data_IF_507239728639
#
_entry.id   IF_507239728639
#
_cell.length_a   1.000
_cell.length_b   1.000
_cell.length_c   1.000
_cell.angle_alpha   90.00
_cell.angle_beta   90.00
_cell.angle_gamma   90.00
#
_symmetry.space_group_name_H-M   'P 1'
#
loop_
_entity.id
_entity.type
_entity.pdbx_description
1 polymer ?
#
# COMPACT_ATOMS: atom_id res chain seq x y z
N UNK A 1 -69.93 26.54 -47.44
CA UNK A 1 -69.54 26.80 -46.13
C UNK A 1 -67.97 27.54 -46.31
N UNK A 2 -68.26 28.60 -46.03
CA UNK A 2 -66.53 29.21 -46.07
C UNK A 2 -65.91 29.67 -45.44
N UNK A 3 -65.80 28.98 -44.22
CA UNK A 3 -65.10 29.17 -43.14
C UNK A 3 -64.02 28.12 -42.64
N UNK A 4 -63.93 27.23 -43.69
CA UNK A 4 -62.52 26.04 -44.00
C UNK A 4 -61.16 26.81 -43.59
N UNK A 5 -61.27 27.26 -44.75
CA UNK A 5 -60.08 27.97 -45.01
C UNK A 5 -58.96 28.95 -44.46
N UNK A 6 -59.77 29.62 -43.00
CA UNK A 6 -59.23 30.37 -42.30
C UNK A 6 -58.19 30.08 -41.18
N UNK A 7 -58.44 28.55 -41.32
CA UNK A 7 -57.49 27.87 -40.18
C UNK A 7 -56.64 27.17 -40.91
N UNK A 8 -56.21 27.19 -41.74
CA UNK A 8 -55.18 26.13 -42.18
C UNK A 8 -53.90 27.16 -42.43
N UNK A 9 -54.43 28.51 -42.16
CA UNK A 9 -52.93 29.78 -42.11
C UNK A 9 -52.53 30.45 -40.97
N UNK A 10 -53.08 29.32 -39.92
CA UNK A 10 -52.63 29.67 -38.40
C UNK A 10 -51.72 28.56 -38.24
N UNK A 11 -52.16 27.11 -38.51
CA UNK A 11 -51.09 26.22 -38.60
C UNK A 11 -49.96 25.97 -39.56
N UNK A 12 -50.07 26.96 -40.23
CA UNK A 12 -48.75 26.58 -41.10
C UNK A 12 -47.43 27.88 -40.72
N UNK A 13 -47.74 28.61 -39.90
CA UNK A 13 -46.71 29.73 -38.86
C UNK A 13 -46.78 29.49 -38.07
N UNK A 14 -46.71 28.02 -36.93
CA UNK A 14 -46.71 27.67 -35.74
C UNK A 14 -45.69 26.43 -36.11
N UNK A 15 -45.43 26.30 -37.28
CA UNK A 15 -44.35 24.84 -37.41
C UNK A 15 -42.90 25.39 -38.10
N UNK A 16 -42.70 26.72 -38.59
CA UNK A 16 -41.76 27.47 -38.83
C UNK A 16 -40.55 28.21 -38.11
N UNK A 17 -40.93 27.51 -36.77
CA UNK A 17 -40.05 28.79 -35.37
C UNK A 17 -39.25 27.97 -34.74
N UNK A 18 -38.92 26.23 -34.57
CA UNK A 18 -38.86 25.17 -33.88
C UNK A 18 -37.33 24.88 -34.13
N UNK A 19 -36.78 25.14 -35.53
CA UNK A 19 -35.41 25.00 -36.13
C UNK A 19 -34.40 26.03 -36.36
N UNK A 20 -33.67 26.26 -34.74
CA UNK A 20 -32.79 27.51 -34.67
C UNK A 20 -32.12 27.23 -33.10
N UNK A 21 -32.09 25.32 -32.97
CA UNK A 21 -31.52 24.76 -32.33
C UNK A 21 -29.57 24.92 -32.79
N UNK A 22 -29.63 26.11 -31.97
CA UNK A 22 -28.16 26.44 -31.70
C UNK A 22 -28.13 26.10 -30.29
N UNK A 23 -27.49 25.67 -30.03
CA UNK A 23 -26.85 24.64 -28.68
C UNK A 23 -25.33 24.76 -29.04
N UNK A 24 -24.63 25.34 -29.19
CA UNK A 24 -23.06 25.05 -29.03
C UNK A 24 -23.07 26.20 -27.69
N UNK A 25 -23.32 25.17 -26.49
CA UNK A 25 -22.50 25.89 -25.10
C UNK A 25 -21.68 25.16 -24.67
N UNK A 26 -20.82 26.38 -24.85
CA UNK A 26 -19.51 25.63 -24.01
C UNK A 26 -19.30 25.93 -22.83
N UNK A 27 -19.71 25.17 -22.31
CA UNK A 27 -19.22 25.40 -20.48
C UNK A 27 -18.25 25.31 -19.96
N UNK A 28 -17.71 26.60 -19.43
CA UNK A 28 -16.53 26.72 -18.80
C UNK A 28 -16.77 26.35 -17.74
N UNK A 29 -15.97 25.19 -17.31
CA UNK A 29 -15.67 24.41 -15.78
C UNK A 29 -15.13 25.53 -14.81
N UNK A 30 -15.39 26.72 -14.42
CA UNK A 30 -14.77 27.01 -13.33
C UNK A 30 -14.06 26.38 -12.46
N UNK A 31 -14.32 24.99 -11.45
CA UNK A 31 -13.95 24.34 -10.64
C UNK A 31 -13.67 22.81 -10.89
N UNK A 32 -12.99 22.85 -12.59
CA UNK A 32 -12.57 21.43 -12.49
C UNK A 32 -11.81 22.02 -13.74
N UNK A 33 -10.21 21.46 -13.52
CA UNK A 33 -9.57 21.08 -15.16
C UNK A 33 -9.94 20.09 -16.06
N UNK A 34 -10.92 20.56 -17.06
CA UNK A 34 -10.93 19.26 -18.33
C UNK A 34 -9.40 19.09 -18.73
N UNK A 35 -9.38 17.53 -19.03
CA UNK A 35 -8.22 17.12 -19.88
C UNK A 35 -7.81 17.65 -21.17
N UNK A 36 -8.34 18.33 -21.87
CA UNK A 36 -7.62 19.10 -22.92
C UNK A 36 -7.05 20.31 -22.97
N UNK A 37 -6.88 20.75 -21.24
CA UNK A 37 -6.77 22.13 -20.83
C UNK A 37 -5.60 21.90 -19.59
N UNK A 38 -5.73 20.60 -19.19
CA UNK A 38 -4.38 20.38 -17.68
C UNK A 38 -3.38 20.11 -18.47
N UNK A 39 -2.59 19.88 -19.31
CA UNK A 39 -1.15 19.25 -19.61
C UNK A 39 -0.44 20.67 -20.39
N UNK A 40 -0.46 21.51 -19.86
CA UNK A 40 0.39 22.59 -20.10
C UNK A 40 1.81 22.92 -19.93
N UNK A 41 2.36 22.69 -18.86
CA UNK A 41 3.82 22.59 -18.22
C UNK A 41 4.10 21.58 -17.20
N UNK A 42 5.45 21.69 -17.42
CA UNK A 42 5.92 20.57 -17.05
C UNK A 42 5.59 20.06 -15.02
N UNK A 43 5.03 21.09 -14.24
CA UNK A 43 4.26 21.07 -12.98
C UNK A 43 3.26 20.30 -13.22
N UNK A 44 2.18 19.87 -14.49
CA UNK A 44 1.06 20.16 -14.25
C UNK A 44 1.28 18.10 -14.58
N UNK A 45 2.17 17.89 -15.62
CA UNK A 45 2.43 16.66 -15.99
C UNK A 45 2.91 15.96 -14.34
N UNK A 46 3.62 16.34 -14.08
CA UNK A 46 4.21 15.72 -12.34
C UNK A 46 3.37 15.70 -11.55
N UNK A 47 2.24 16.21 -11.36
CA UNK A 47 1.11 16.48 -10.91
C UNK A 47 0.01 14.86 -11.00
N UNK A 48 -0.12 14.65 -12.59
CA UNK A 48 -0.99 13.80 -12.80
C UNK A 48 0.04 12.33 -12.86
N UNK A 49 1.21 12.40 -12.55
CA UNK A 49 2.29 11.33 -12.34
C UNK A 49 2.11 10.73 -10.74
N UNK A 50 2.11 11.96 -9.75
CA UNK A 50 1.46 11.22 -8.12
C UNK A 50 0.39 10.92 -8.06
N UNK A 51 -0.69 10.71 -8.86
CA UNK A 51 -1.99 10.33 -8.71
C UNK A 51 -1.99 9.22 -8.51
N UNK A 52 -1.78 7.93 -9.42
CA UNK A 52 -1.27 6.74 -9.26
C UNK A 52 -1.00 6.49 -7.57
N UNK A 53 0.23 7.02 -7.28
CA UNK A 53 0.73 6.74 -6.43
C UNK A 53 -0.24 7.27 -4.64
N UNK A 54 -0.55 8.26 -4.99
CA UNK A 54 -1.34 8.75 -3.68
C UNK A 54 -2.97 7.51 -3.37
N UNK A 55 -3.28 7.02 -4.87
CA UNK A 55 -4.04 6.01 -4.55
C UNK A 55 -3.24 4.60 -4.08
N UNK A 56 -1.90 4.65 -4.37
CA UNK A 56 -1.50 3.45 -3.96
C UNK A 56 -1.73 3.14 -2.28
N UNK A 57 -1.26 4.11 -1.50
CA UNK A 57 -1.44 4.77 -0.29
C UNK A 57 -3.22 4.09 0.24
N UNK A 58 -4.20 3.48 -0.55
CA UNK A 58 -5.67 3.58 0.27
C UNK A 58 -5.06 1.97 -0.20
N UNK A 59 -4.58 1.15 -0.68
CA UNK A 59 -4.35 -0.20 -1.11
C UNK A 59 -3.72 -0.78 -0.49
N UNK A 60 -2.00 -0.45 -0.38
CA UNK A 60 -1.30 -0.98 0.21
C UNK A 60 -0.41 -0.89 1.33
N UNK A 61 -1.06 0.57 2.06
CA UNK A 61 -0.48 0.82 3.45
C UNK A 61 -1.77 0.77 4.74
N UNK A 62 -1.38 0.99 5.46
CA UNK A 62 -2.36 0.84 6.98
C UNK A 62 -3.65 1.92 7.02
N UNK A 63 -3.89 2.73 5.61
CA UNK A 63 -4.89 3.51 5.94
C UNK A 63 -6.44 3.00 5.91
N UNK A 64 -6.48 1.95 4.90
CA UNK A 64 -8.03 1.58 4.35
C UNK A 64 -8.60 0.04 5.53
N UNK A 65 -9.43 0.12 6.10
CA UNK A 65 -9.86 -1.11 7.20
C UNK A 65 -10.06 -2.41 6.41
N UNK A 66 -9.42 -2.59 4.91
CA UNK A 66 -9.74 -3.69 4.35
C UNK A 66 -9.18 -3.86 3.15
N UNK A 67 -7.75 -2.95 3.43
CA UNK A 67 -6.96 -2.85 2.12
C UNK A 67 -6.37 -4.35 2.34
N UNK A 68 -5.44 -4.20 1.00
CA UNK A 68 -4.38 -5.51 0.28
C UNK A 68 -3.36 -5.73 1.67
N UNK A 69 -2.79 -4.86 2.52
CA UNK A 69 -1.82 -5.13 4.00
C UNK A 69 -2.74 -6.09 4.89
N UNK A 70 -4.01 -6.12 5.38
CA UNK A 70 -4.82 -6.47 6.31
C UNK A 70 -5.16 -7.81 5.95
N UNK A 71 -5.52 -8.16 4.80
CA UNK A 71 -5.64 -9.55 4.28
C UNK A 71 -4.74 -10.48 4.28
N UNK A 72 -3.56 -9.46 4.14
CA UNK A 72 -2.48 -10.27 4.35
C UNK A 72 -1.45 -10.56 5.57
N UNK A 73 -2.29 -9.92 6.84
CA UNK A 73 -1.10 -9.94 7.93
C UNK A 73 -2.37 -10.73 9.22
N UNK A 74 -3.32 -10.25 8.78
CA UNK A 74 -4.45 -10.92 10.01
C UNK A 74 -5.28 -12.23 9.83
N UNK A 75 -5.07 -12.75 8.69
CA UNK A 75 -5.06 -14.29 8.32
C UNK A 75 -3.86 -15.52 8.87
N UNK A 76 -2.74 -14.45 8.93
CA UNK A 76 -1.58 -15.02 9.05
C UNK A 76 -1.18 -14.98 10.27
N UNK A 77 0.16 -15.54 10.78
CA UNK A 77 0.53 -15.88 12.07
C UNK A 77 1.10 -14.85 13.32
N UNK A 78 1.14 -13.44 12.59
CA UNK A 78 1.68 -13.02 13.21
C UNK A 78 0.80 -11.48 13.84
N UNK A 79 -0.02 -11.41 13.28
CA UNK A 79 -1.03 -10.47 14.03
C UNK A 79 -2.42 -10.50 14.11
N UNK A 80 -3.12 -10.28 14.95
CA UNK A 80 -5.00 -10.50 15.64
C UNK A 80 -5.26 -9.20 15.49
N UNK A 81 -6.72 -8.72 15.18
CA UNK A 81 -7.39 -7.92 15.85
C UNK A 81 -8.18 -9.29 16.58
N UNK A 82 -8.73 -9.02 17.53
CA UNK A 82 -9.11 -9.80 18.49
C UNK A 82 -10.29 -8.52 19.49
N UNK A 83 -11.67 -9.79 19.35
CA UNK A 83 -12.71 -8.66 19.85
C UNK A 83 -12.45 -8.52 21.84
N UNK A 84 -12.29 -6.69 22.21
CA UNK A 84 -12.03 -6.53 23.06
C UNK A 84 -12.87 -5.90 23.97
N UNK A 85 -14.08 -6.46 24.76
CA UNK A 85 -14.94 -6.20 25.65
C UNK A 85 -16.42 -5.63 24.74
N UNK A 86 -16.95 -4.63 24.31
CA UNK A 86 -17.61 -4.37 23.00
C UNK A 86 -17.04 -3.95 22.20
N UNK A 87 -15.83 -3.51 21.95
CA UNK A 87 -15.02 -3.43 20.53
C UNK A 87 -14.88 -4.69 19.61
N UNK A 88 -14.39 -4.06 18.44
CA UNK A 88 -13.49 -5.05 17.74
C UNK A 88 -14.13 -5.98 17.26
N UNK A 89 -15.25 -6.54 17.73
CA UNK A 89 -16.31 -7.44 17.41
C UNK A 89 -16.82 -7.33 15.41
N UNK A 90 -17.33 -6.21 15.33
CA UNK A 90 -17.65 -5.51 14.06
C UNK A 90 -18.69 -6.94 12.93
N UNK A 91 -19.06 -7.41 13.77
CA UNK A 91 -19.63 -8.37 12.92
C UNK A 91 -19.10 -9.83 12.85
N UNK A 92 -18.32 -9.75 13.59
CA UNK A 92 -17.11 -11.28 13.50
C UNK A 92 -16.45 -11.30 12.30
N UNK A 93 -16.08 -10.14 11.48
CA UNK A 93 -15.50 -10.30 10.39
C UNK A 93 -14.24 -10.55 10.63
N UNK A 94 -13.44 -10.35 11.38
CA UNK A 94 -11.84 -10.32 11.87
C UNK A 94 -11.60 -11.34 12.44
N UNK A 95 -12.77 -11.64 13.24
CA UNK A 95 -12.64 -13.90 13.67
C UNK A 95 -12.84 -14.11 12.52
N UNK A 96 -13.52 -14.43 11.44
CA UNK A 96 -14.07 -15.05 10.59
C UNK A 96 -12.19 -14.77 9.54
N UNK A 97 -11.91 -13.59 9.73
CA UNK A 97 -10.42 -13.63 8.59
C UNK A 97 -9.61 -14.15 9.06
N UNK A 98 -9.34 -14.13 10.67
CA UNK A 98 -8.30 -15.00 11.44
C UNK A 98 -8.31 -16.37 11.28
N UNK A 99 -9.37 -16.96 11.04
CA UNK A 99 -9.74 -18.62 11.14
C UNK A 99 -9.88 -18.76 9.88
N UNK A 100 -9.48 -18.15 8.91
CA UNK A 100 -9.92 -18.53 7.02
C UNK A 100 -11.31 -18.82 7.19
N UNK A 101 -11.98 -18.45 7.49
CA UNK A 101 -13.51 -18.50 7.14
C UNK A 101 -14.25 -17.21 7.16
N UNK A 102 -14.10 -16.54 6.19
CA UNK A 102 -14.37 -15.60 5.61
C UNK A 102 -15.28 -16.02 4.75
N UNK A 103 -16.33 -15.03 4.42
CA UNK A 103 -17.43 -15.38 2.90
C UNK A 103 -17.06 -14.52 1.80
N UNK A 104 -17.85 -14.70 0.64
CA UNK A 104 -17.97 -13.87 -0.39
C UNK A 104 -18.62 -12.25 -0.47
N UNK A 105 -19.05 -12.21 1.23
CA UNK A 105 -19.89 -10.86 1.14
C UNK A 105 -18.51 -9.74 2.45
N UNK A 106 -17.92 -10.96 2.83
CA UNK A 106 -17.03 -9.66 3.85
C UNK A 106 -16.16 -8.96 2.77
N UNK A 107 -16.04 -7.78 3.50
CA UNK A 107 -15.38 -6.59 2.51
C UNK A 107 -13.75 -6.91 2.45
N UNK A 108 -13.45 -7.23 3.51
CA UNK A 108 -12.36 -8.09 3.37
C UNK A 108 -11.84 -8.26 2.32
N UNK A 109 -12.19 -9.05 2.06
CA UNK A 109 -11.82 -9.86 0.20
C UNK A 109 -12.29 -9.07 -1.13
N UNK A 110 -13.59 -8.11 -0.87
CA UNK A 110 -14.07 -7.38 -2.18
C UNK A 110 -13.23 -6.16 -2.29
N UNK A 111 -12.88 -5.32 -1.06
CA UNK A 111 -12.33 -4.00 -0.80
C UNK A 111 -10.48 -3.99 -1.43
N UNK A 112 -9.73 -5.11 -1.54
CA UNK A 112 -8.34 -5.40 -2.13
C UNK A 112 -8.94 -4.93 -3.77
N UNK A 113 -9.63 -5.93 -4.16
CA UNK A 113 -10.10 -5.86 -5.61
C UNK A 113 -9.95 -4.55 -6.03
N UNK A 114 -11.33 -3.56 -5.88
CA UNK A 114 -11.98 -2.51 -5.99
C UNK A 114 -10.48 -1.53 -6.08
N UNK A 115 -9.75 -1.42 -5.31
CA UNK A 115 -9.00 -0.08 -4.99
C UNK A 115 -7.87 -0.60 -5.97
N UNK A 116 -7.18 -2.01 -6.04
CA UNK A 116 -6.05 -2.25 -7.01
C UNK A 116 -6.51 -2.13 -8.34
N UNK A 117 -7.74 -2.36 -8.51
CA UNK A 117 -8.16 -2.72 -10.17
C UNK A 117 -8.24 -0.76 -10.53
N UNK A 118 -8.86 -0.16 -9.36
CA UNK A 118 -8.84 1.70 -9.58
C UNK A 118 -7.53 2.31 -9.29
N UNK A 119 -6.43 1.59 -8.89
CA UNK A 119 -4.84 2.36 -9.29
C UNK A 119 -4.41 1.64 -10.46
N UNK A 120 -4.38 0.96 -11.34
CA UNK A 120 -4.53 0.34 -12.56
C UNK A 120 -5.20 1.11 -13.67
N UNK A 121 -6.54 1.66 -13.14
CA UNK A 121 -7.41 2.48 -13.54
C UNK A 121 -6.27 3.92 -13.78
N UNK A 122 -5.99 4.45 -12.54
CA UNK A 122 -4.99 5.65 -13.18
C UNK A 122 -3.78 5.54 -13.80
N UNK A 123 -3.37 4.13 -14.02
CA UNK A 123 -2.02 3.94 -14.50
C UNK A 123 -2.38 4.67 -15.85
N UNK A 124 -3.52 3.76 -16.64
CA UNK A 124 -4.45 3.31 -17.95
C UNK A 124 -4.29 4.87 -18.18
N UNK A 125 -5.40 5.48 -17.49
CA UNK A 125 -5.66 7.24 -17.50
C UNK A 125 -4.41 7.90 -17.92
N UNK A 126 -3.86 8.00 -16.63
CA UNK A 126 -1.86 8.70 -17.06
C UNK A 126 -1.84 8.37 -18.18
N UNK A 127 -1.80 7.63 -18.96
CA UNK A 127 -1.01 7.34 -20.22
C UNK A 127 -1.99 7.39 -21.36
N UNK A 128 -3.31 7.33 -21.56
CA UNK A 128 -4.50 7.92 -22.84
C UNK A 128 -4.17 9.20 -22.36
N UNK A 129 -4.08 10.32 -21.46
CA UNK A 129 -4.25 11.80 -21.44
C UNK A 129 -2.81 12.12 -21.74
N UNK A 130 -1.48 11.63 -21.84
CA UNK A 130 -0.21 11.96 -22.12
C UNK A 130 -0.31 11.70 -23.25
N UNK A 131 -0.65 10.57 -24.06
CA UNK A 131 -0.42 10.21 -25.30
C UNK A 131 -0.53 11.37 -26.57
N UNK A 132 -1.68 12.29 -26.80
CA UNK A 132 -1.69 13.55 -27.69
C UNK A 132 -0.87 14.52 -26.69
N UNK A 133 -0.39 14.67 -25.75
CA UNK A 133 0.46 15.73 -25.39
C UNK A 133 1.71 15.79 -26.06
N UNK A 134 1.98 17.00 -26.94
CA UNK A 134 3.33 17.47 -27.59
C UNK A 134 4.36 18.13 -26.27
N UNK A 135 5.23 16.73 -26.02
CA UNK A 135 5.82 16.95 -24.24
C UNK A 135 7.14 18.31 -24.59
N UNK A 136 7.66 18.56 -26.27
CA UNK A 136 8.09 19.69 -26.35
C UNK A 136 7.40 20.95 -26.20
N UNK A 137 6.44 21.45 -26.68
CA UNK A 137 5.91 22.54 -26.65
C UNK A 137 5.73 23.10 -24.88
N UNK A 138 5.91 22.02 -23.84
CA UNK A 138 5.30 22.38 -22.56
C UNK A 138 6.82 21.85 -22.13
N UNK A 139 8.02 22.10 -22.54
CA UNK A 139 9.61 21.95 -21.71
C UNK A 139 10.11 20.96 -21.49
N UNK A 140 9.61 19.86 -22.14
CA UNK A 140 9.74 18.22 -21.66
C UNK A 140 10.33 17.72 -23.00
N UNK A 141 11.10 16.42 -22.76
CA UNK A 141 11.25 15.88 -23.95
C UNK A 141 10.95 14.60 -24.46
N UNK A 142 10.88 14.06 -25.33
CA UNK A 142 10.07 12.84 -25.40
C UNK A 142 10.81 11.66 -24.97
N UNK A 143 12.14 11.72 -24.41
CA UNK A 143 12.92 10.93 -23.42
C UNK A 143 12.01 10.96 -21.98
N UNK A 144 11.38 12.42 -21.75
CA UNK A 144 10.81 12.29 -20.38
C UNK A 144 9.18 11.98 -20.51
N UNK A 145 8.59 11.70 -21.44
CA UNK A 145 7.60 10.76 -22.08
C UNK A 145 7.52 9.54 -21.74
N UNK A 146 8.46 8.66 -22.23
CA UNK A 146 8.99 7.50 -22.20
C UNK A 146 9.37 7.01 -20.85
N UNK A 147 9.99 7.95 -20.00
CA UNK A 147 10.58 7.54 -18.61
C UNK A 147 8.88 7.80 -17.82
N UNK A 148 8.33 8.50 -17.91
CA UNK A 148 6.76 9.04 -17.48
C UNK A 148 5.63 7.36 -17.85
N UNK A 149 6.00 7.11 -19.16
CA UNK A 149 5.07 5.95 -19.45
C UNK A 149 5.75 4.69 -19.45
N UNK A 150 7.07 4.72 -18.94
CA UNK A 150 7.54 3.40 -18.93
C UNK A 150 7.52 3.06 -16.52
N UNK A 151 6.94 4.54 -15.90
CA UNK A 151 7.27 4.43 -15.28
C UNK A 151 5.78 4.31 -14.55
N UNK A 152 4.75 4.57 -15.41
CA UNK A 152 3.32 3.94 -15.04
C UNK A 152 3.01 2.77 -15.25
N UNK A 153 3.77 2.03 -16.45
CA UNK A 153 3.45 0.48 -16.63
C UNK A 153 4.26 -0.29 -15.72
N UNK A 154 5.32 0.33 -15.30
CA UNK A 154 6.50 -0.73 -13.85
C UNK A 154 5.22 -0.43 -12.47
N UNK A 155 4.58 1.17 -12.28
CA UNK A 155 3.69 0.77 -10.77
C UNK A 155 2.40 -0.15 -11.40
N UNK A 156 1.90 -0.49 -12.68
CA UNK A 156 0.23 -0.92 -13.48
C UNK A 156 0.86 -2.20 -13.04
N UNK A 157 2.13 -2.56 -13.14
CA UNK A 157 2.50 -4.05 -12.94
C UNK A 157 2.78 -4.02 -11.78
N UNK A 158 3.43 -3.57 -10.78
CA UNK A 158 2.92 -3.73 -8.94
C UNK A 158 1.91 -4.19 -8.93
N UNK A 159 0.52 -3.22 -9.08
CA UNK A 159 -0.69 -3.53 -8.71
C UNK A 159 -1.28 -4.67 -9.68
N UNK A 160 -0.63 -5.23 -10.91
CA UNK A 160 -1.43 -6.24 -10.84
C UNK A 160 -1.02 -7.59 -10.36
N UNK A 161 0.99 -7.77 -9.50
CA UNK A 161 1.74 -8.45 -9.11
C UNK A 161 0.69 -8.49 -7.64
N UNK A 162 0.11 -7.28 -7.04
CA UNK A 162 -0.59 -7.85 -5.76
C UNK A 162 -1.87 -7.93 -5.95
N UNK A 163 -2.67 -8.17 -7.08
CA UNK A 163 -3.67 -8.61 -7.43
C UNK A 163 -3.82 -10.11 -7.36
N UNK A 164 -2.58 -10.33 -8.35
CA UNK A 164 -2.40 -11.58 -8.67
C UNK A 164 -2.10 -12.67 -7.68
N UNK A 165 -1.52 -11.86 -6.58
CA UNK A 165 -0.98 -12.73 -5.44
C UNK A 165 -2.62 -13.17 -4.63
N UNK A 166 -3.33 -12.16 -4.36
CA UNK A 166 -4.48 -12.38 -3.88
C UNK A 166 -5.69 -13.30 -4.54
N UNK A 167 -5.61 -13.32 -5.79
CA UNK A 167 -6.68 -13.69 -6.32
C UNK A 167 -6.46 -14.81 -7.79
N UNK A 168 -5.28 -14.99 -7.81
CA UNK A 168 -4.35 -15.56 -8.94
C UNK A 168 -5.52 -15.44 -10.37
N UNK A 169 -6.23 -15.71 -10.61
CA UNK A 169 -6.88 -15.57 -11.94
C UNK A 169 -7.44 -14.15 -11.93
N UNK A 170 -7.02 -13.44 -12.82
CA UNK A 170 -7.77 -12.03 -12.54
C UNK A 170 -7.75 -11.59 -14.33
N UNK A 171 -8.53 -10.33 -14.58
CA UNK A 171 -8.90 -9.58 -15.58
C UNK A 171 -7.31 -8.89 -16.43
N UNK A 172 -7.42 -9.35 -17.19
CA UNK A 172 -6.06 -7.88 -17.80
C UNK A 172 -6.55 -6.58 -18.99
N UNK A 173 -6.81 -5.33 -18.20
CA UNK A 173 -6.85 -4.61 -19.15
C UNK A 173 -5.80 -3.63 -18.83
N UNK A 174 -6.15 -3.17 -20.05
CA UNK A 174 -4.80 -1.62 -20.16
C UNK A 174 -5.18 -0.49 -20.74
N UNK A 175 -6.54 -0.52 -21.06
CA UNK A 175 -6.99 0.59 -22.00
C UNK A 175 -8.60 1.10 -20.37
N UNK A 176 -8.59 2.10 -20.15
CA UNK A 176 -9.88 2.74 -19.30
C UNK A 176 -11.41 2.37 -19.90
N UNK A 177 -12.16 1.39 -18.65
CA UNK A 177 -13.11 0.99 -19.41
C UNK A 177 -13.38 0.05 -20.41
N UNK A 178 -12.28 -0.52 -20.99
CA UNK A 178 -12.53 -1.42 -22.10
C UNK A 178 -11.63 -2.45 -22.34
N UNK A 179 -12.41 -3.90 -22.43
CA UNK A 179 -13.37 -4.16 -22.79
C UNK A 179 -13.87 -3.86 -20.59
N UNK A 180 -15.22 -3.44 -21.37
CA UNK A 180 -16.47 -3.08 -19.96
C UNK A 180 -16.50 -4.16 -18.81
N UNK A 181 -16.66 -5.50 -19.18
CA UNK A 181 -16.48 -6.62 -18.43
C UNK A 181 -15.66 -7.81 -19.02
N UNK A 182 -13.93 -7.62 -18.71
CA UNK A 182 -13.33 -8.26 -19.37
C UNK A 182 -13.39 -9.98 -18.85
N UNK A 183 -13.26 -10.86 -19.53
CA UNK A 183 -13.05 -11.82 -18.46
C UNK A 183 -11.35 -12.48 -17.81
N UNK A 184 -11.75 -13.10 -16.77
CA UNK A 184 -10.42 -13.45 -15.86
C UNK A 184 -9.39 -14.20 -16.91
N UNK A 185 -7.89 -13.96 -16.82
CA UNK A 185 -7.01 -14.57 -17.58
C UNK A 185 -5.91 -15.46 -16.38
N UNK A 186 -5.73 -17.09 -16.57
CA UNK A 186 -5.40 -17.79 -15.55
C UNK A 186 -4.17 -16.89 -15.06
N UNK A 187 -3.88 -17.56 -13.97
CA UNK A 187 -2.57 -16.63 -12.86
C UNK A 187 -1.74 -16.89 -14.02
N UNK A 188 -0.83 -17.92 -14.75
CA UNK A 188 0.05 -18.02 -15.51
C UNK A 188 0.46 -17.01 -16.67
N UNK A 189 -0.91 -16.66 -17.36
CA UNK A 189 -0.85 -15.62 -18.12
C UNK A 189 -0.89 -13.88 -17.77
N UNK A 190 -1.11 -14.03 -16.63
CA UNK A 190 -0.94 -12.71 -15.63
C UNK A 190 -0.01 -12.78 -14.96
N UNK A 191 0.64 -13.36 -14.70
CA UNK A 191 2.32 -13.73 -14.65
C UNK A 191 3.17 -13.32 -15.35
N UNK A 192 3.04 -13.65 -16.90
CA UNK A 192 3.86 -13.43 -18.10
C UNK A 192 3.04 -12.09 -18.50
N UNK A 193 2.18 -11.16 -18.15
CA UNK A 193 1.45 -10.00 -18.40
C UNK A 193 2.70 -8.81 -17.74
N UNK A 194 2.44 -9.19 -16.22
CA UNK A 194 3.50 -8.76 -15.17
C UNK A 194 5.11 -8.53 -15.53
N UNK A 195 5.60 -9.81 -16.00
CA UNK A 195 6.88 -10.29 -16.37
C UNK A 195 7.38 -9.60 -17.88
N UNK A 196 6.16 -9.16 -18.46
CA UNK A 196 6.28 -8.47 -19.40
C UNK A 196 6.69 -7.02 -19.52
N UNK A 197 5.83 -6.15 -18.89
CA UNK A 197 5.47 -5.24 -18.31
C UNK A 197 6.75 -4.73 -17.61
N UNK A 198 7.20 -5.51 -16.66
CA UNK A 198 8.96 -5.10 -15.90
C UNK A 198 9.67 -4.82 -16.95
N UNK A 199 10.10 -6.33 -17.47
CA UNK A 199 11.26 -6.43 -18.40
C UNK A 199 11.39 -5.42 -19.12
N UNK A 200 10.16 -5.21 -20.20
CA UNK A 200 10.25 -3.73 -21.00
C UNK A 200 10.32 -2.30 -20.75
N UNK A 201 10.40 -2.00 -19.13
CA UNK A 201 9.89 -0.77 -18.48
C UNK A 201 11.17 -0.72 -17.66
N UNK A 202 11.64 -1.61 -16.76
CA UNK A 202 12.42 -1.37 -15.32
C UNK A 202 13.78 -0.82 -15.93
N UNK A 203 14.47 -0.98 -17.04
CA UNK A 203 15.43 -0.56 -17.47
C UNK A 203 15.72 1.01 -17.98
N UNK A 204 14.14 1.67 -18.53
CA UNK A 204 13.52 2.79 -18.77
C UNK A 204 13.69 3.70 -17.41
N UNK A 205 13.64 3.04 -16.38
CA UNK A 205 13.38 4.56 -15.24
C UNK A 205 14.58 4.87 -15.12
N UNK A 206 14.66 6.25 -14.56
CA UNK A 206 15.84 7.03 -14.00
C UNK A 206 15.94 6.30 -12.84
N UNK A 207 17.12 6.82 -12.15
CA UNK A 207 17.64 6.97 -11.10
C UNK A 207 17.27 8.16 -10.30
N UNK A 208 16.58 7.82 -8.92
CA UNK A 208 15.53 8.78 -8.17
C UNK A 208 17.27 9.38 -7.19
N UNK A 209 16.47 10.56 -7.22
CA UNK A 209 16.73 11.12 -5.60
C UNK A 209 15.87 11.19 -4.16
N UNK A 210 16.33 11.59 -3.34
CA UNK A 210 15.73 11.54 -1.50
C UNK A 210 14.36 12.05 -1.83
N UNK A 211 14.74 12.92 -2.96
CA UNK A 211 13.51 14.22 -3.04
C UNK A 211 12.74 13.75 -4.05
N UNK A 212 12.63 12.63 -4.37
CA UNK A 212 11.79 11.73 -4.95
C UNK A 212 11.46 10.28 -4.62
N UNK A 213 11.75 10.07 -3.13
CA UNK A 213 10.98 9.29 -2.64
C UNK A 213 9.86 9.18 -2.73
N UNK A 214 8.96 7.65 -3.00
CA UNK A 214 7.63 7.48 -3.23
C UNK A 214 7.75 7.21 -4.48
N UNK A 215 7.80 7.52 -5.64
CA UNK A 215 8.02 7.09 -7.14
C UNK A 215 8.79 5.81 -7.26
N UNK A 216 8.23 4.58 -8.14
CA UNK A 216 9.18 3.53 -8.75
C UNK A 216 10.72 3.73 -9.52
N UNK A 217 11.72 3.69 -9.03
CA UNK A 217 12.56 4.08 -9.46
C UNK A 217 13.05 2.08 -10.30
N UNK A 218 14.33 2.31 -10.82
CA UNK A 218 14.85 0.87 -11.53
C UNK A 218 15.06 0.07 -10.08
N UNK A 219 15.56 0.20 -9.18
CA UNK A 219 15.64 -0.44 -7.96
C UNK A 219 14.02 -1.27 -7.63
N UNK A 220 13.73 -0.22 -7.56
CA UNK A 220 11.87 -0.96 -6.46
C UNK A 220 11.46 -1.93 -8.68
N UNK A 221 11.43 -1.68 -9.44
CA UNK A 221 11.16 -2.38 -10.87
C UNK A 221 11.87 -4.34 -10.52
N UNK A 222 13.25 -4.10 -10.26
CA UNK A 222 13.84 -5.20 -9.78
C UNK A 222 13.61 -5.94 -8.73
N UNK A 223 12.79 -5.22 -7.56
CA UNK A 223 12.45 -5.95 -6.05
C UNK A 223 11.36 -6.46 -6.91
N UNK A 224 10.73 -5.96 -7.44
CA UNK A 224 9.17 -6.51 -8.30
C UNK A 224 9.79 -7.97 -9.09
N UNK A 225 10.85 -8.00 -9.53
CA UNK A 225 10.86 -9.09 -10.81
C UNK A 225 11.65 -9.71 -9.57
N UNK A 226 12.65 -9.69 -8.28
CA UNK A 226 12.14 -10.94 -7.52
C UNK A 226 11.30 -11.54 -7.06
N UNK A 227 10.23 -10.34 -6.10
CA UNK A 227 9.36 -11.07 -6.10
C UNK A 227 8.45 -11.84 -6.94
N UNK A 228 8.45 -11.53 -7.77
CA UNK A 228 7.71 -12.48 -8.64
C UNK A 228 8.12 -13.30 -9.01
N UNK A 229 9.67 -13.59 -9.32
CA UNK A 229 10.46 -14.83 -9.61
C UNK A 229 10.30 -16.02 -8.25
N UNK A 230 10.86 -15.34 -7.32
CA UNK A 230 10.37 -16.27 -6.10
C UNK A 230 9.50 -16.98 -5.85
N UNK A 231 8.08 -16.68 -6.12
CA UNK A 231 6.78 -17.30 -6.44
C UNK A 231 6.20 -17.74 -7.80
N UNK A 232 7.35 -18.02 -8.57
CA UNK A 232 6.80 -17.96 -9.97
C UNK A 232 6.76 -20.07 -10.08
N UNK A 233 7.04 -20.71 -9.30
CA UNK A 233 6.40 -22.19 -9.07
C UNK A 233 5.02 -22.85 -8.18
N UNK A 234 5.19 -21.70 -7.64
CA UNK A 234 3.50 -21.46 -7.28
C UNK A 234 2.46 -20.89 -8.12
N UNK A 235 2.68 -19.69 -8.66
CA UNK A 235 2.01 -19.10 -9.64
C UNK A 235 1.67 -19.53 -10.75
N UNK A 236 2.91 -20.41 -11.29
CA UNK A 236 2.81 -21.19 -12.80
C UNK A 236 2.99 -22.36 -12.78
N UNK A 237 3.31 -22.93 -11.64
CA UNK A 237 4.26 -24.36 -11.63
C UNK A 237 5.33 -24.69 -12.58
N UNK A 238 6.04 -23.60 -12.66
CA UNK A 238 7.19 -23.27 -12.81
C UNK A 238 8.71 -22.72 -12.02
N UNK A 239 9.14 -23.06 -11.71
CA UNK A 239 10.51 -22.68 -10.80
C UNK A 239 10.71 -21.09 -11.39
N UNK A 240 11.67 -20.08 -11.18
CA UNK A 240 12.17 -19.43 -11.90
C UNK A 240 13.83 -19.05 -10.83
N UNK A 241 14.25 -19.71 -10.03
CA UNK A 241 15.09 -19.39 -9.38
C UNK A 241 16.17 -18.60 -9.59
N UNK A 242 17.04 -19.09 -10.55
CA UNK A 242 17.70 -18.15 -11.58
C UNK A 242 17.70 -16.76 -12.02
N UNK A 243 16.94 -17.05 -12.29
CA UNK A 243 15.94 -15.04 -12.53
C UNK A 243 15.73 -14.26 -11.72
N UNK A 244 15.05 -14.98 -9.97
CA UNK A 244 15.21 -14.50 -8.78
C UNK A 244 17.02 -14.01 -8.72
N UNK A 245 17.76 -14.93 -8.94
CA UNK A 245 19.03 -14.82 -8.46
C UNK A 245 19.69 -13.49 -9.14
N UNK A 246 19.29 -13.24 -10.26
CA UNK A 246 20.10 -12.38 -11.74
C UNK A 246 19.48 -11.02 -11.38
N UNK A 247 18.16 -11.10 -11.01
CA UNK A 247 17.31 -9.91 -10.42
C UNK A 247 17.59 -9.36 -9.53
N UNK A 248 17.80 -10.43 -8.30
CA UNK A 248 18.38 -9.69 -7.07
C UNK A 248 19.87 -9.39 -6.90
N UNK A 249 20.41 -9.95 -7.76
CA UNK A 249 21.82 -9.44 -8.21
C UNK A 249 22.40 -7.97 -8.72
N UNK A 250 21.32 -7.24 -9.45
CA UNK A 250 21.11 -6.05 -10.62
C UNK A 250 21.17 -5.09 -8.93
N UNK A 251 20.15 -5.44 -7.87
CA UNK A 251 19.90 -4.35 -6.54
C UNK A 251 21.04 -4.76 -5.70
N UNK A 252 21.76 -5.93 -5.30
CA UNK A 252 22.73 -6.30 -4.24
C UNK A 252 24.14 -5.46 -5.21
N UNK A 253 24.34 -5.30 -6.33
CA UNK A 253 25.65 -4.72 -6.72
C UNK A 253 25.41 -3.90 -7.23
N UNK A 254 24.42 -2.68 -7.00
CA UNK A 254 24.42 -1.44 -7.41
C UNK A 254 23.83 -0.87 -8.95
N UNK A 255 23.84 -2.50 -9.77
CA UNK A 255 23.42 -1.52 -11.06
C UNK A 255 22.19 -1.15 -11.23
N UNK A 256 21.24 -1.56 -10.24
CA UNK A 256 20.45 -0.95 -10.16
C UNK A 256 19.66 0.52 -9.79
N UNK A 257 20.79 0.88 -8.79
CA UNK A 257 20.64 1.97 -8.68
C UNK A 257 19.90 1.98 -7.24
N UNK A 258 18.86 3.06 -6.48
CA UNK A 258 18.22 2.89 -5.31
C UNK A 258 18.00 4.56 -5.13
N UNK A 259 17.50 4.56 -4.17
CA UNK A 259 16.54 6.23 -3.85
C UNK A 259 17.29 7.06 -3.54
N UNK A 260 18.58 6.48 -2.89
CA UNK A 260 19.65 7.62 -1.98
C UNK A 260 21.15 7.19 -2.29
N UNK A 261 21.02 6.69 -4.14
CA UNK A 261 22.69 5.99 -4.17
C UNK A 261 22.05 4.74 -4.37
N UNK A 262 23.43 4.19 -4.23
CA UNK A 262 23.49 1.83 -4.09
C UNK A 262 22.95 1.86 -2.86
N UNK A 263 21.95 1.21 -3.25
CA UNK A 263 21.23 0.05 -1.68
C UNK A 263 22.44 -0.22 -0.80
N UNK A 264 22.40 -0.09 0.79
CA UNK A 264 23.32 -0.73 1.59
C UNK A 264 22.26 -0.97 2.82
N UNK A 265 22.37 -2.26 3.82
CA UNK A 265 21.63 -2.23 4.46
C UNK A 265 22.03 -1.26 5.97
N UNK A 266 21.13 -0.62 6.70
CA UNK A 266 21.20 -0.04 7.69
C UNK A 266 21.69 -0.44 9.01
N UNK A 267 22.56 0.04 9.30
CA UNK A 267 23.18 -0.16 11.11
C UNK A 267 22.47 -0.13 12.16
N UNK A 268 21.26 0.96 12.30
CA UNK A 268 20.44 0.75 13.10
C UNK A 268 19.26 -0.43 12.54
N UNK A 269 18.84 -1.09 12.81
CA UNK A 269 17.10 -1.67 12.51
C UNK A 269 15.90 -0.89 12.63
N UNK A 270 15.95 0.44 13.21
CA UNK A 270 14.93 1.68 13.32
C UNK A 270 15.14 2.18 11.63
N UNK A 271 16.19 2.53 11.15
CA UNK A 271 16.41 3.40 10.39
C UNK A 271 15.47 3.24 8.84
N UNK A 272 15.27 1.85 8.82
CA UNK A 272 14.26 2.13 7.70
C UNK A 272 12.62 2.04 7.83
N UNK A 273 11.96 3.07 9.47
CA UNK A 273 11.00 2.62 9.67
C UNK A 273 10.81 4.08 10.34
N UNK A 274 11.92 4.84 10.47
CA UNK A 274 11.74 6.07 11.05
C UNK A 274 10.89 7.30 10.85
N UNK A 275 11.11 8.65 11.08
CA UNK A 275 10.54 9.75 10.40
C UNK A 275 11.30 10.49 9.21
N UNK A 276 12.33 9.61 9.01
CA UNK A 276 13.26 10.10 7.83
C UNK A 276 13.88 9.39 6.91
N UNK A 277 13.23 7.99 6.86
CA UNK A 277 13.31 6.85 6.08
C UNK A 277 13.29 7.26 4.64
N UNK A 278 12.73 8.34 4.35
CA UNK A 278 13.18 8.55 2.82
C UNK A 278 14.26 9.00 2.55
N UNK A 279 15.20 9.10 3.63
CA UNK A 279 17.09 9.22 3.52
C UNK A 279 17.62 7.43 3.32
N UNK A 280 16.84 6.80 4.04
CA UNK A 280 17.32 5.01 4.33
C UNK A 280 17.91 4.34 2.74
N UNK A 281 18.82 4.19 2.94
CA UNK A 281 19.81 3.47 1.79
C UNK A 281 19.70 2.07 1.32
N UNK A 282 18.67 1.49 2.54
CA UNK A 282 17.62 0.44 2.75
C UNK A 282 16.96 -0.05 1.58
N UNK A 283 15.56 1.30 1.89
CA UNK A 283 14.74 1.34 1.45
C UNK A 283 14.44 1.39 -0.07
N UNK A 284 13.94 0.36 -1.01
CA UNK A 284 13.66 0.01 -2.30
C UNK A 284 12.76 0.99 -3.27
N UNK A 285 12.03 1.02 -2.31
CA UNK A 285 10.48 1.64 -2.80
C UNK A 285 9.38 1.85 -1.76
N UNK A 286 8.94 3.04 -1.49
CA UNK A 286 8.57 3.26 -0.48
C UNK A 286 6.69 4.48 -0.45
N UNK A 287 5.85 3.93 0.08
CA UNK A 287 4.80 5.18 -0.26
C UNK A 287 5.60 6.26 0.73
N UNK A 288 5.31 7.73 -0.18
CA UNK A 288 5.45 8.83 0.99
C UNK A 288 4.81 9.18 1.74
N UNK A 289 5.02 10.01 2.92
CA UNK A 289 3.98 11.13 3.84
C UNK A 289 4.89 11.92 4.32
N UNK A 290 3.96 13.31 4.21
CA UNK A 290 4.83 14.03 5.05
C UNK A 290 3.49 14.59 5.97
N UNK A 291 3.41 14.61 7.43
CA UNK A 291 2.16 14.88 8.14
C UNK A 291 2.43 16.48 8.33
N UNK A 292 3.54 16.72 9.03
CA UNK A 292 3.75 18.62 8.86
C UNK A 292 3.33 19.11 7.39
N UNK A 293 3.30 18.88 6.54
CA UNK A 293 3.41 19.76 5.27
C UNK A 293 1.93 19.71 4.71
N UNK A 294 1.09 17.99 4.39
CA UNK A 294 0.01 17.84 4.00
C UNK A 294 -0.81 17.42 5.19
N UNK A 295 -0.58 16.77 6.15
CA UNK A 295 -1.76 16.72 7.08
C UNK A 295 -1.70 14.72 7.03
N UNK A 296 -1.35 14.51 5.92
CA UNK A 296 -1.01 13.09 5.48
C UNK A 296 -0.09 12.14 6.81
N UNK A 297 -0.78 10.63 7.35
CA UNK A 297 0.61 10.34 8.08
C UNK A 297 -0.22 8.40 7.54
N UNK A 298 0.97 8.08 7.61
CA UNK A 298 0.19 6.44 7.28
C UNK A 298 -0.20 5.94 8.46
N UNK A 299 -1.74 5.32 7.98
CA UNK A 299 -2.32 4.90 9.02
C UNK A 299 -2.03 4.31 10.39
N UNK A 300 -0.87 3.69 10.66
CA UNK A 300 -0.47 2.60 11.82
C UNK A 300 -0.90 3.03 13.42
N UNK A 301 -1.17 4.30 13.35
CA UNK A 301 -1.96 4.69 14.79
C UNK A 301 -3.55 4.19 14.67
N UNK A 302 -3.97 3.89 13.72
CA UNK A 302 -5.31 3.32 13.78
C UNK A 302 -5.17 2.04 13.89
N UNK A 303 -4.03 1.40 13.41
CA UNK A 303 -3.89 0.10 13.87
C UNK A 303 -3.72 -0.55 15.05
N UNK A 304 -2.36 0.12 15.27
CA UNK A 304 -1.64 -0.36 16.36
C UNK A 304 -1.64 -0.12 17.93
N UNK A 305 -2.43 1.36 17.82
CA UNK A 305 -2.21 2.10 19.08
C UNK A 305 -3.08 1.67 19.63
N UNK A 306 -2.89 2.39 21.35
CA UNK A 306 -3.98 1.72 21.94
C UNK A 306 -5.06 3.21 22.45
N UNK A 307 -5.71 3.54 22.67
CA UNK A 307 -7.01 4.30 23.24
C UNK A 307 -5.98 5.68 23.60
N UNK A 308 -5.36 5.14 24.63
CA UNK A 308 -3.82 6.28 25.10
C UNK A 308 -3.14 6.38 25.09
N UNK A 309 -2.34 5.71 23.97
CA UNK A 309 -1.53 5.92 23.15
C UNK A 309 -0.74 6.82 23.10
N UNK A 310 -1.26 8.36 23.13
CA UNK A 310 -0.46 10.29 22.68
C UNK A 310 0.19 10.20 24.28
N UNK A 311 -0.54 9.62 25.52
CA UNK A 311 0.26 9.67 26.67
C UNK A 311 1.82 8.98 26.58
N UNK A 312 1.77 7.82 25.77
CA UNK A 312 2.70 7.13 25.64
C UNK A 312 3.84 7.85 24.87
N UNK A 313 3.59 8.29 23.59
CA UNK A 313 4.38 8.77 22.91
C UNK A 313 4.74 10.26 22.63
N UNK A 314 3.98 11.39 23.79
CA UNK A 314 3.23 12.41 23.34
C UNK A 314 3.42 13.18 21.88
N UNK A 315 2.10 12.65 21.89
CA UNK A 315 1.63 12.99 20.13
C UNK A 315 0.27 13.51 20.36
N UNK A 316 -0.42 13.97 19.30
CA UNK A 316 -1.92 14.35 19.10
C UNK A 316 -2.46 13.35 18.96
N UNK A 317 -2.26 12.25 18.52
CA UNK A 317 -2.96 10.96 18.30
C UNK A 317 -3.16 9.80 19.28
N UNK A 318 -4.24 9.55 19.21
CA UNK A 318 -4.73 8.17 20.24
C UNK A 318 -5.06 7.38 18.72
N UNK A 319 -4.98 5.42 18.92
CA UNK A 319 -5.65 4.18 18.83
C UNK A 319 -6.82 3.53 18.94
N UNK A 320 -7.10 3.03 17.55
CA UNK A 320 -8.01 2.04 18.39
C UNK A 320 -8.31 1.08 18.51
N UNK A 321 -7.47 0.99 19.49
CA UNK A 321 -6.74 -0.43 19.91
C UNK A 321 -7.35 -1.84 19.42
N UNK A 322 -6.79 -2.09 18.02
CA UNK A 322 -7.32 -2.93 16.97
C UNK A 322 -6.25 -4.22 17.39
N UNK A 323 -5.39 -4.10 16.92
CA UNK A 323 -4.25 -5.15 16.38
C UNK A 323 -3.33 -5.44 17.47
N UNK A 324 -2.95 -6.18 17.81
CA UNK A 324 -2.24 -6.81 19.01
C UNK A 324 -0.75 -7.87 18.12
N UNK A 325 0.23 -8.12 18.13
CA UNK A 325 1.19 -8.82 18.30
C UNK A 325 0.06 -10.47 18.73
N UNK A 326 0.44 -11.49 18.15
CA UNK A 326 -0.22 -13.16 18.34
C UNK A 326 0.80 -13.61 19.57
N UNK A 327 0.45 -14.09 20.44
CA UNK A 327 1.81 -14.69 21.53
C UNK A 327 2.55 -15.56 20.93
N UNK A 328 2.13 -16.65 19.55
CA UNK A 328 3.28 -17.17 19.06
C UNK A 328 4.40 -16.50 18.27
N UNK A 329 3.84 -15.41 17.78
CA UNK A 329 4.64 -14.44 17.05
C UNK A 329 5.68 -13.29 18.40
N UNK A 330 4.98 -13.45 19.16
CA UNK A 330 5.86 -12.68 19.92
C UNK A 330 6.97 -13.57 20.86
N UNK A 331 6.38 -14.73 21.13
CA UNK A 331 7.19 -15.66 20.95
C UNK A 331 8.41 -16.27 20.97
N UNK A 332 8.59 -16.34 19.38
CA UNK A 332 8.83 -16.54 18.36
C UNK A 332 10.64 -15.92 18.93
N UNK A 333 10.17 -14.61 18.84
CA UNK A 333 11.82 -13.61 19.07
C UNK A 333 12.32 -13.59 20.16
N UNK A 334 13.43 -14.55 20.67
CA UNK A 334 14.39 -14.83 21.69
C UNK A 334 14.53 -13.20 22.79
N UNK A 335 14.79 -13.45 24.07
CA UNK A 335 14.97 -11.89 24.82
C UNK A 335 16.33 -11.37 24.17
N UNK A 336 17.30 -12.07 23.60
CA UNK A 336 18.49 -11.41 23.07
C UNK A 336 18.06 -10.53 21.80
N UNK A 337 17.50 -11.11 21.11
CA UNK A 337 16.59 -10.55 20.14
C UNK A 337 16.15 -8.78 19.83
N UNK A 338 16.76 -7.83 19.46
CA UNK A 338 16.24 -6.33 19.77
C UNK A 338 15.47 -6.38 19.29
N UNK A 339 14.64 -7.37 17.90
CA UNK A 339 13.17 -6.81 17.36
C UNK A 339 12.40 -7.28 18.60
N UNK A 340 12.93 -8.10 20.00
CA UNK A 340 11.52 -7.97 20.58
C UNK A 340 11.64 -7.06 21.61
N UNK A 341 12.58 -6.41 21.70
CA UNK A 341 12.54 -4.81 22.57
C UNK A 341 12.00 -3.67 21.40
N UNK A 342 12.33 -3.63 20.67
CA UNK A 342 12.43 -2.51 19.53
C UNK A 342 10.79 -2.64 18.51
N UNK A 343 10.47 -3.54 18.28
CA UNK A 343 10.08 -3.73 17.22
C UNK A 343 8.17 -4.15 18.39
N UNK A 344 8.25 -4.32 19.79
CA UNK A 344 7.22 -4.83 20.36
C UNK A 344 7.09 -3.61 21.45
N UNK A 345 6.13 -2.91 21.59
CA UNK A 345 5.74 -2.42 22.91
C UNK A 345 4.50 -3.36 24.07
N UNK A 346 5.31 -3.53 24.61
CA UNK A 346 5.10 -4.45 26.14
C UNK A 346 5.23 -4.13 27.22
N UNK A 347 4.68 -4.79 28.08
CA UNK A 347 4.72 -4.64 29.58
C UNK A 347 3.78 -3.12 30.30
N UNK A 348 4.28 -2.63 31.31
CA UNK A 348 4.28 -1.58 32.08
C UNK A 348 4.00 -0.43 31.14
N UNK A 349 3.03 0.85 30.55
CA UNK A 349 3.50 2.01 30.28
C UNK A 349 3.10 3.49 30.99
N UNK A 350 3.99 3.99 30.33
CA UNK A 350 4.18 5.25 31.00
C UNK A 350 3.77 6.23 30.24
N UNK A 351 3.48 7.67 31.30
CA UNK A 351 3.54 8.88 30.17
C UNK A 351 4.80 9.29 29.61
N UNK A 352 5.20 9.80 28.78
CA UNK A 352 6.28 10.25 28.41
C UNK A 352 7.18 11.06 28.86
N UNK A 353 8.45 10.14 29.14
CA UNK A 353 9.38 11.24 30.00
C UNK A 353 8.96 11.36 31.11
N UNK A 354 8.64 10.27 31.77
CA UNK A 354 8.18 9.90 33.68
C UNK A 354 7.70 9.09 33.68
N UNK A 355 7.73 8.85 35.21
CA UNK A 355 7.34 7.36 35.56
C UNK A 355 5.88 6.81 35.84
N UNK A 356 5.07 8.40 35.65
CA UNK A 356 3.52 8.32 35.87
C UNK A 356 2.99 7.11 35.14
N UNK A 357 2.29 6.27 35.32
CA UNK A 357 1.24 5.11 34.61
C UNK A 357 0.44 5.79 33.99
N UNK A 358 0.74 5.35 32.20
CA UNK A 358 -0.84 5.53 31.63
C UNK A 358 -1.85 4.27 32.07
N UNK A 359 -3.21 4.96 32.55
CA UNK A 359 -4.25 4.70 32.75
C UNK A 359 -5.03 3.86 31.59
N UNK A 360 -5.38 2.48 31.82
CA UNK A 360 -6.67 2.29 31.10
C UNK A 360 -7.78 2.72 31.04
N UNK A 361 -8.58 2.58 30.15
CA UNK A 361 -9.52 2.86 29.95
C UNK A 361 -10.87 2.00 29.60
N UNK A 362 -10.90 0.98 29.77
CA UNK A 362 -12.01 -0.31 29.86
C UNK A 362 -12.16 -1.31 30.68
N UNK A 363 -11.46 -2.24 30.42
CA UNK A 363 -11.63 -3.94 31.39
C UNK A 363 -10.76 -3.12 32.49
N UNK A 364 -9.38 -2.32 32.23
CA UNK A 364 -8.39 -1.60 32.92
C UNK A 364 -8.65 -0.37 33.13
N UNK A 365 -10.24 0.17 33.57
CA UNK A 365 -10.12 1.40 33.96
C UNK A 365 -9.77 1.84 35.04
N UNK A 366 -8.58 3.75 35.03
CA UNK A 366 -8.05 4.13 36.20
C UNK A 366 -6.96 2.97 36.74
N UNK A 367 -6.55 2.10 36.10
CA UNK A 367 -5.57 0.78 36.88
C UNK A 367 -4.60 1.16 35.66
N UNK A 368 -3.53 1.19 36.01
CA UNK A 368 -2.08 0.80 34.90
C UNK A 368 -1.93 0.02 33.72
N UNK A 369 -1.98 1.14 32.66
CA UNK A 369 -1.78 -0.07 31.50
C UNK A 369 -0.51 -0.96 31.58
N UNK A 370 -0.65 -2.12 31.22
CA UNK A 370 0.25 -3.11 31.30
C UNK A 370 0.15 -4.03 29.72
N UNK A 371 0.32 -3.94 29.08
CA UNK A 371 0.60 -5.02 27.66
C UNK A 371 0.89 -6.33 28.26
N UNK A 372 0.12 -7.54 27.99
CA UNK A 372 0.20 -8.72 27.76
C UNK A 372 0.67 -9.85 27.36
N UNK A 373 1.51 -11.02 27.02
CA UNK A 373 1.40 -11.28 25.91
C UNK A 373 0.29 -12.92 26.18
N UNK A 374 -1.15 -12.43 26.14
CA UNK A 374 -2.54 -13.64 26.14
C UNK A 374 -2.97 -12.33 25.19
N UNK A 375 -4.45 -12.91 24.61
CA UNK A 375 -5.44 -12.66 23.88
C UNK A 375 -6.56 -13.44 25.38
N UNK A 376 -6.74 -13.08 26.55
CA UNK A 376 -8.08 -13.65 27.18
C UNK A 376 -8.12 -12.20 28.05
N UNK A 377 -9.45 -12.80 28.82
CA UNK A 377 -10.09 -12.41 29.82
C UNK A 377 -9.86 -12.50 30.98
N UNK A 378 -7.89 -11.35 31.08
CA UNK A 378 -7.27 -11.93 32.44
C UNK A 378 -7.70 -11.25 33.92
N UNK A 379 -8.54 -9.92 34.08
CA UNK A 379 -9.59 -9.49 34.75
C UNK A 379 -10.31 -10.47 35.60
N UNK A 380 -10.94 -10.91 34.54
CA UNK A 380 -11.76 -11.93 35.19
C UNK A 380 -11.47 -13.48 35.62
N UNK A 381 -10.51 -13.71 35.67
CA UNK A 381 -9.47 -14.84 36.08
C UNK A 381 -9.39 -15.82 35.35
N UNK A 382 -9.17 -15.67 33.91
CA UNK A 382 -8.93 -16.58 32.77
C UNK A 382 -7.57 -17.63 32.61
N UNK A 383 -7.62 -18.23 32.43
CA UNK A 383 -6.00 -18.77 32.16
C UNK A 383 -6.31 -20.17 31.17
N UNK A 384 -5.07 -19.81 30.42
CA UNK A 384 -4.68 -21.02 28.97
C UNK A 384 -4.51 -20.19 27.93
N UNK A 385 -5.04 -20.31 26.36
CA UNK A 385 -4.29 -19.53 25.53
C UNK A 385 -4.97 -18.92 25.02
N UNK A 386 -6.09 -18.56 25.34
CA UNK A 386 -7.48 -17.23 25.37
C UNK A 386 -7.94 -17.71 23.77
N UNK A 387 -8.20 -16.56 22.82
CA UNK A 387 -8.52 -16.35 21.11
C UNK A 387 -9.05 -14.79 20.89
N UNK A 388 -9.14 -15.22 19.55
CA UNK A 388 -10.20 -13.93 19.05
C UNK A 388 -11.36 -13.20 19.55
N UNK A 389 -11.98 -13.84 20.53
CA UNK A 389 -13.31 -13.18 21.20
C UNK A 389 -13.48 -13.13 22.84
N UNK A 390 -12.03 -13.34 23.01
CA UNK A 390 -11.43 -13.27 24.33
C UNK A 390 -10.37 -12.15 24.76
N UNK A 391 -10.22 -11.13 23.76
CA UNK A 391 -9.18 -10.06 24.07
C UNK A 391 -9.86 -8.86 25.33
N UNK A 392 -8.93 -8.57 25.90
CA UNK A 392 -9.37 -6.93 26.84
C UNK A 392 -8.46 -5.79 26.24
N UNK A 393 -8.89 -4.79 26.91
CA UNK A 393 -8.32 -3.55 26.56
C UNK A 393 -6.76 -3.63 26.57
N UNK A 394 -6.17 -4.59 27.09
CA UNK A 394 -4.34 -4.46 27.07
C UNK A 394 -3.89 -5.94 26.56
N UNK A 395 -4.56 -6.56 26.08
CA UNK A 395 -4.41 -8.02 25.56
C UNK A 395 -3.41 -7.80 24.26
N UNK A 396 -2.29 -8.97 24.20
CA UNK A 396 -1.28 -8.47 22.94
C UNK A 396 -0.11 -7.29 23.47
N UNK A 397 1.07 -7.64 22.88
CA UNK A 397 1.95 -7.03 22.65
C UNK A 397 1.30 -5.91 21.56
N UNK A 398 1.97 -4.62 21.53
CA UNK A 398 1.77 -3.79 19.89
C UNK A 398 2.80 -3.97 19.33
N UNK A 399 2.58 -4.08 17.99
CA UNK A 399 3.93 -3.47 16.43
C UNK A 399 4.55 -2.12 17.00
N UNK A 400 5.48 -1.88 17.03
CA UNK A 400 6.27 -0.67 17.52
C UNK A 400 7.24 -0.28 16.64
N UNK A 401 7.20 -0.72 15.69
CA UNK A 401 8.55 -0.84 14.42
C UNK A 401 7.95 0.48 13.88
N UNK A 402 6.99 0.99 13.58
CA UNK A 402 6.88 2.87 12.99
C UNK A 402 6.72 3.26 14.12
N UNK A 403 7.49 4.40 14.29
CA UNK A 403 6.80 5.03 15.72
C UNK A 403 6.88 6.98 15.11
N UNK A 404 6.18 7.74 15.91
CA UNK A 404 5.80 8.75 15.18
C UNK A 404 6.49 10.10 15.65
N UNK A 405 7.91 10.03 15.88
CA UNK A 405 8.59 10.81 16.53
C UNK A 405 7.94 12.10 17.53
N UNK A 406 8.39 13.08 17.96
CA UNK A 406 7.64 13.96 19.49
C UNK A 406 7.06 15.00 18.07
N UNK A 407 5.95 15.24 18.86
CA UNK A 407 4.69 16.58 18.38
C UNK A 407 5.50 17.80 17.72
N UNK A 408 6.83 18.27 18.54
CA UNK A 408 7.35 19.32 17.78
C UNK A 408 8.58 19.07 16.80
N UNK A 409 8.93 17.76 16.58
CA UNK A 409 9.96 17.51 15.67
C UNK A 409 9.38 18.04 14.12
N UNK A 410 10.22 18.56 13.09
CA UNK A 410 9.88 18.42 11.94
C UNK A 410 9.48 17.34 10.99
N UNK A 411 10.08 16.70 11.50
CA UNK A 411 9.34 14.97 10.73
C UNK A 411 8.13 14.35 11.50
N UNK A 412 7.35 14.86 12.54
CA UNK A 412 6.81 14.25 13.10
C UNK A 412 5.23 13.71 12.35
N UNK A 413 5.25 12.48 12.54
CA UNK A 413 4.46 11.48 11.84
C UNK A 413 4.82 11.44 10.03
N UNK A 414 5.80 11.78 10.06
CA UNK A 414 7.17 11.31 8.44
C UNK A 414 7.25 10.36 8.19
N UNK A 415 6.96 8.95 8.51
CA UNK A 415 7.37 8.00 8.08
C UNK A 415 6.75 7.41 6.72
N UNK A 416 7.57 6.78 6.04
CA UNK A 416 7.61 6.79 4.81
C UNK A 416 6.67 5.29 5.40
N UNK A 417 5.46 4.68 3.99
CA UNK A 417 5.08 3.15 4.27
C UNK A 417 5.91 2.50 3.49
N UNK A 418 6.95 1.28 4.04
CA UNK A 418 8.32 0.50 2.80
C UNK A 418 7.43 -0.26 2.72
N UNK A 419 7.89 -0.90 1.69
CA UNK A 419 7.05 -1.85 0.56
C UNK A 419 8.30 -2.36 0.24
N UNK A 420 9.72 -2.29 -0.30
CA UNK A 420 10.66 -3.17 -0.57
C UNK A 420 11.62 -2.86 0.19
N UNK A 421 12.36 -3.57 0.39
CA UNK A 421 13.90 -3.34 1.49
C UNK A 421 15.09 -4.33 0.80
N UNK A 422 16.08 -3.54 1.01
CA UNK A 422 17.37 -4.61 0.28
C UNK A 422 17.38 -5.28 1.37
N UNK A 423 17.32 -5.69 2.41
CA UNK A 423 17.03 -6.90 3.08
C UNK A 423 15.92 -8.10 2.99
N UNK A 424 15.13 -7.51 2.13
CA UNK A 424 13.96 -8.74 1.79
C UNK A 424 14.86 -9.49 0.81
N UNK A 425 15.41 -8.26 -0.32
CA UNK A 425 16.00 -8.99 -1.88
C UNK A 425 17.16 -9.80 -1.22
N UNK A 426 18.01 -9.96 -0.17
CA UNK A 426 19.14 -10.70 0.33
C UNK A 426 17.91 -11.93 0.35
N UNK A 427 17.04 -11.80 1.48
CA UNK A 427 16.87 -12.85 2.00
C UNK A 427 16.07 -13.59 1.03
N UNK A 428 15.37 -13.37 -0.18
CA UNK A 428 14.76 -13.44 -1.56
C UNK A 428 15.95 -14.36 -2.55
N UNK A 429 16.92 -13.86 -2.37
CA UNK A 429 17.99 -14.44 -3.36
C UNK A 429 18.85 -15.78 -2.58
N UNK A 430 18.79 -15.61 -1.31
CA UNK A 430 19.02 -16.82 -0.42
C UNK A 430 18.18 -18.02 -0.07
N UNK A 431 16.97 -17.80 0.05
CA UNK A 431 15.86 -18.54 -0.78
C UNK A 431 15.98 -19.28 -1.91
N UNK A 432 16.02 -18.94 -3.45
CA UNK A 432 15.88 -19.44 -4.54
C UNK A 432 17.50 -19.67 -4.46
N UNK A 433 18.44 -19.13 -4.06
CA UNK A 433 19.95 -20.61 -3.57
C UNK A 433 19.48 -21.66 -3.41
N UNK A 434 18.89 -21.44 -1.79
CA UNK A 434 18.73 -22.67 -1.13
C UNK A 434 17.60 -23.86 -1.87
N UNK A 435 16.79 -23.32 -2.84
CA UNK A 435 15.60 -24.23 -3.79
C UNK A 435 16.23 -24.50 -4.75
N UNK A 436 17.21 -23.95 -5.08
CA UNK A 436 18.18 -24.52 -6.49
C UNK A 436 19.07 -25.40 -5.86
N UNK A 437 19.38 -25.38 -4.74
CA UNK A 437 20.27 -26.84 -4.19
C UNK A 437 19.57 -27.47 -3.04
N UNK A 438 18.22 -28.04 -3.67
CA UNK A 438 17.87 -29.28 -3.00
C UNK A 438 16.99 -28.38 -1.84
N UNK A 439 16.78 -27.55 -1.28
CA UNK A 439 16.61 -26.88 -0.07
C UNK A 439 17.91 -26.92 0.90
N UNK A 440 18.81 -26.63 0.58
CA UNK A 440 20.17 -26.63 1.56
C UNK A 440 21.04 -25.99 1.51
N UNK A 441 20.93 -24.50 2.41
CA UNK A 441 21.13 -23.30 2.51
C UNK A 441 23.15 -23.64 2.23
N UNK A 442 23.29 -22.49 1.41
CA UNK A 442 25.05 -22.92 1.08
C UNK A 442 25.76 -20.99 1.89
N UNK A 443 26.71 -21.28 2.13
CA UNK A 443 27.32 -20.13 2.61
C UNK A 443 27.76 -18.50 1.54
N UNK A 444 27.58 -18.70 -0.08
CA UNK A 444 27.35 -17.87 -0.62
C UNK A 444 26.37 -17.12 -0.89
N UNK A 445 25.25 -16.84 0.06
CA UNK A 445 24.25 -16.24 0.51
C UNK A 445 24.81 -14.94 1.37
N UNK A 446 25.64 -15.27 2.52
CA UNK A 446 26.14 -14.81 3.43
C UNK A 446 27.35 -13.73 3.19
N UNK A 447 27.71 -13.74 1.99
CA UNK A 447 29.10 -13.37 1.16
C UNK A 447 28.55 -12.35 -0.24
#
# INVERSE_FOLDING_TARGET
>A
MKNIFKNAGYLSLAVLLVVSSCTKLDENLYNQVIAPNFYKNKQEVTSAVTRPYTHARAWAAMNDRHGYWRLQELPADQQAWPQKGRHGYDGGQWVRQHYHEWTLTDRAIEEPWELIFWGIGFCNNLMEELAPVDFTKIGMTEADKAAITAEAKVLRAWHYLKLMDLYGNIPIVTEVGKPANPSTKPRAEVFAFIEKELKENVDLLPNLSASLAGRVNKAAGYAMLVELYLNAQVWTGTPRWDDCIAAADKIISGDAGGINGTPALESDMLAPFNTTNHLSKENLFQLAYDYVKSGDAPGYNGVFWHYRQRQIYNTERDGNNCFVTTPNAFDAYKEIDLRKKEWFLFGPQFKFGTTDPVLGTEEYNGKPLVFVNTIRRNSEGETGEGGMTRGEENSGARMNKYRPGQLTDATYLGNDFVVYRLAEIIYNKAEAMMRKNNGVATQDVVT
#
